data_IF_557310707416
#
_entry.id   IF_557310707416
#
_cell.length_a   1.000
_cell.length_b   1.000
_cell.length_c   1.000
_cell.angle_alpha   90.00
_cell.angle_beta   90.00
_cell.angle_gamma   90.00
#
_symmetry.space_group_name_H-M   'P 1'
#
loop_
_entity.id
_entity.type
_entity.pdbx_description
1 polymer ?
#
# COMPACT_ATOMS: atom_id res chain seq x y z
N UNK A 1 -1.24 8.09 -1.89
CA UNK A 1 -1.97 7.06 -2.29
C UNK A 1 -2.09 5.90 -3.46
N UNK A 2 -1.17 6.45 -4.19
CA UNK A 2 -0.89 4.98 -5.55
C UNK A 2 0.24 3.99 -4.77
N UNK A 3 0.75 4.13 -3.99
CA UNK A 3 1.32 3.06 -3.33
C UNK A 3 0.48 2.14 -2.78
N UNK A 4 -0.15 2.48 -1.97
CA UNK A 4 -1.72 2.20 -1.15
C UNK A 4 -2.23 1.23 -1.87
N UNK A 5 -3.05 1.90 -3.27
CA UNK A 5 -3.44 1.28 -4.12
C UNK A 5 -2.95 0.24 -4.50
N UNK A 6 -1.66 -0.14 -5.18
CA UNK A 6 -0.99 -1.25 -5.21
C UNK A 6 -1.19 -1.69 -4.55
N UNK A 7 -0.68 -2.00 -3.25
CA UNK A 7 -0.97 -3.05 -2.02
C UNK A 7 -2.35 -3.50 -1.64
N UNK A 8 -3.02 -2.72 -2.34
CA UNK A 8 -5.00 -2.91 -1.90
C UNK A 8 -5.18 -3.72 -3.45
N UNK A 9 -4.06 -3.41 -4.31
CA UNK A 9 -4.37 -4.36 -5.65
C UNK A 9 -4.36 -5.94 -5.52
N UNK A 10 -2.56 -6.13 -4.74
CA UNK A 10 -2.02 -7.18 -4.13
C UNK A 10 -3.15 -8.14 -3.33
N UNK A 11 -3.95 -7.41 -2.34
CA UNK A 11 -5.11 -8.03 -1.49
C UNK A 11 -5.99 -8.77 -2.66
N UNK A 12 -6.81 -7.45 -3.38
CA UNK A 12 -7.95 -8.02 -4.14
C UNK A 12 -7.52 -8.92 -4.88
N UNK A 13 -6.52 -9.59 -5.42
CA UNK A 13 -6.13 -10.62 -6.24
C UNK A 13 -5.20 -11.65 -5.50
N UNK A 14 -5.45 -11.50 -4.35
CA UNK A 14 -5.57 -12.73 -3.49
C UNK A 14 -4.01 -12.95 -3.22
N UNK A 15 -3.10 -12.08 -3.25
CA UNK A 15 -1.45 -12.09 -3.53
C UNK A 15 -1.10 -11.26 -1.88
N UNK A 16 -1.85 -11.35 -1.37
CA UNK A 16 -1.87 -10.84 0.14
C UNK A 16 -1.52 -11.83 1.01
N UNK A 17 -0.35 -11.81 1.67
CA UNK A 17 -0.46 -13.15 2.87
C UNK A 17 -0.17 -12.50 4.55
N UNK A 18 0.10 -12.84 5.37
CA UNK A 18 0.46 -12.66 6.91
C UNK A 18 1.77 -12.45 6.52
N UNK A 19 2.74 -13.23 6.12
CA UNK A 19 4.16 -12.98 5.78
C UNK A 19 4.19 -12.07 4.79
N UNK A 20 3.72 -11.57 3.74
CA UNK A 20 3.52 -10.31 3.20
C UNK A 20 3.24 -9.31 3.46
N UNK A 21 2.17 -8.62 4.84
CA UNK A 21 1.81 -7.78 5.34
C UNK A 21 2.91 -7.32 6.32
N UNK A 22 3.64 -8.72 7.42
CA UNK A 22 4.55 -8.74 8.10
C UNK A 22 5.97 -7.76 7.35
N UNK A 23 6.35 -8.02 6.16
CA UNK A 23 7.29 -7.64 5.37
C UNK A 23 7.29 -6.48 5.27
N UNK A 24 5.67 -5.66 4.94
CA UNK A 24 5.69 -4.39 5.03
C UNK A 24 5.98 -3.28 6.38
N UNK A 25 5.36 -4.02 7.37
CA UNK A 25 5.08 -3.49 8.77
C UNK A 25 6.38 -3.21 9.03
N UNK A 26 7.17 -4.26 9.21
CA UNK A 26 8.64 -4.95 9.69
C UNK A 26 9.56 -3.23 8.32
N UNK A 27 9.21 -2.91 7.37
CA UNK A 27 9.91 -1.90 6.67
C UNK A 27 9.41 -0.31 7.04
N UNK A 28 8.45 -0.40 8.06
CA UNK A 28 8.14 0.62 8.53
C UNK A 28 8.82 0.96 9.99
N UNK A 29 8.84 -0.22 10.86
CA UNK A 29 9.67 -0.50 12.54
C UNK A 29 10.97 0.02 11.92
N UNK A 30 11.35 -0.48 10.61
CA UNK A 30 13.42 -0.36 10.25
C UNK A 30 13.06 1.20 9.90
N UNK A 31 12.60 1.66 9.14
CA UNK A 31 12.74 3.07 8.86
C UNK A 31 12.11 4.14 10.18
N UNK A 32 11.32 3.89 10.77
CA UNK A 32 11.66 4.37 12.33
C UNK A 32 12.64 4.35 13.34
N UNK A 33 13.22 2.98 13.23
CA UNK A 33 14.30 2.79 13.85
C UNK A 33 15.55 3.73 13.14
N UNK A 34 15.76 4.19 12.06
CA UNK A 34 16.67 4.55 10.98
C UNK A 34 16.57 6.44 11.16
N UNK A 35 14.92 6.68 11.29
CA UNK A 35 14.85 8.10 12.10
C UNK A 35 15.30 8.38 13.21
N UNK A 36 15.19 7.43 14.06
CA UNK A 36 15.75 7.54 15.65
C UNK A 36 17.42 7.45 15.79
N UNK A 37 18.03 7.35 14.06
CA UNK A 37 19.43 7.37 14.51
C UNK A 37 19.90 5.85 14.22
N UNK A 38 19.39 4.70 14.66
CA UNK A 38 20.01 3.34 14.56
C UNK A 38 20.53 3.06 13.39
N UNK A 39 21.33 2.10 13.53
CA UNK A 39 22.02 1.35 12.45
C UNK A 39 21.74 0.36 11.94
N UNK A 40 22.20 -0.41 10.45
CA UNK A 40 21.82 -1.53 9.66
C UNK A 40 22.63 -2.21 10.43
N UNK A 41 23.23 -2.91 12.01
CA UNK A 41 23.08 -3.92 12.26
C UNK A 41 21.67 -3.86 13.43
N UNK A 42 21.50 -2.31 13.69
CA UNK A 42 20.35 -2.78 14.91
C UNK A 42 18.94 -3.00 14.38
N UNK A 43 18.75 -2.66 13.13
CA UNK A 43 18.19 -3.22 12.34
C UNK A 43 17.44 -4.70 11.64
N UNK A 44 18.58 -5.03 11.26
CA UNK A 44 18.94 -6.63 11.09
C UNK A 44 18.43 -7.55 12.63
N UNK A 45 19.32 -6.89 13.99
CA UNK A 45 19.07 -7.84 14.78
C UNK A 45 17.66 -7.43 15.88
N UNK A 46 17.01 -6.19 15.19
CA UNK A 46 15.52 -5.69 15.62
C UNK A 46 14.69 -6.85 14.64
N UNK A 47 14.90 -6.98 13.30
CA UNK A 47 13.95 -7.70 12.32
C UNK A 47 13.77 -9.11 12.65
N UNK A 48 15.29 -10.20 13.10
CA UNK A 48 15.45 -11.02 13.94
C UNK A 48 14.52 -11.61 14.87
N UNK A 49 14.61 -10.23 15.85
CA UNK A 49 13.93 -10.55 17.26
C UNK A 49 12.61 -10.60 16.94
N UNK A 50 12.05 -10.34 16.07
CA UNK A 50 10.84 -9.88 15.45
C UNK A 50 10.49 -11.25 14.48
N UNK A 51 11.34 -12.08 14.57
CA UNK A 51 11.05 -13.59 14.25
C UNK A 51 11.17 -13.45 12.92
N UNK A 52 12.01 -12.61 11.71
CA UNK A 52 11.90 -13.00 10.64
C UNK A 52 13.44 -13.71 10.38
N UNK A 53 13.50 -14.92 9.32
CA UNK A 53 14.89 -15.84 8.47
C UNK A 53 15.81 -14.90 8.37
N UNK A 54 16.82 -14.49 9.21
CA UNK A 54 18.24 -14.06 8.60
C UNK A 54 18.40 -13.80 7.53
N UNK A 55 17.68 -14.18 6.07
CA UNK A 55 17.96 -14.39 4.89
C UNK A 55 16.83 -13.10 4.56
N UNK A 56 15.69 -12.89 5.30
CA UNK A 56 14.50 -12.18 4.72
C UNK A 56 14.68 -10.61 5.57
N UNK A 57 15.53 -10.79 7.02
CA UNK A 57 15.63 -9.28 8.02
C UNK A 57 16.90 -8.60 7.16
N UNK A 58 17.85 -9.55 6.79
CA UNK A 58 18.99 -8.69 5.94
C UNK A 58 18.48 -8.62 4.80
N UNK A 59 17.76 -8.41 4.10
CA UNK A 59 17.25 -8.22 2.42
C UNK A 59 16.22 -6.59 2.96
N UNK A 60 15.35 -7.05 4.03
CA UNK A 60 14.73 -5.83 4.28
C UNK A 60 15.68 -4.75 4.67
N UNK A 61 16.53 -5.10 5.71
CA UNK A 61 17.75 -3.99 6.15
C UNK A 61 18.04 -3.22 4.94
N UNK A 62 18.73 -4.06 4.28
CA UNK A 62 19.76 -3.83 3.01
C UNK A 62 19.07 -2.58 2.11
N UNK A 63 17.71 -3.31 1.99
CA UNK A 63 16.38 -2.05 1.23
C UNK A 63 16.32 -0.76 1.88
N UNK A 64 16.32 -0.68 3.45
CA UNK A 64 16.12 0.34 3.89
C UNK A 64 17.62 1.21 4.12
N UNK A 65 18.57 0.81 4.30
CA UNK A 65 20.28 1.26 4.44
C UNK A 65 20.73 1.67 3.02
N UNK A 66 19.93 1.25 2.02
CA UNK A 66 21.07 1.74 0.52
C UNK A 66 20.83 2.92 0.49
N UNK A 67 22.21 3.62 -0.16
CA UNK A 67 22.37 4.88 -0.41
C UNK A 67 22.19 6.07 0.71
N UNK A 68 22.17 5.65 2.00
CA UNK A 68 22.48 6.59 3.25
C UNK A 68 21.32 6.26 3.93
N UNK A 69 19.92 5.66 3.51
CA UNK A 69 18.73 4.95 4.35
C UNK A 69 17.47 5.68 3.58
N UNK A 70 16.44 5.17 3.63
CA UNK A 70 15.16 5.42 2.30
C UNK A 70 14.04 5.13 3.42
N UNK A 71 13.48 5.92 3.91
CA UNK A 71 12.30 5.45 4.31
C UNK A 71 11.16 5.82 3.55
N UNK A 72 11.19 5.71 2.68
CA UNK A 72 9.88 5.57 1.22
C UNK A 72 8.89 4.27 1.13
N UNK A 73 9.61 3.12 2.62
CA UNK A 73 8.76 1.78 2.08
C UNK A 73 7.49 2.21 3.23
N UNK A 74 7.88 3.15 4.10
CA UNK A 74 6.79 3.66 5.34
C UNK A 74 5.51 3.80 4.30
N UNK A 75 5.20 4.55 3.28
CA UNK A 75 4.52 5.33 2.85
C UNK A 75 3.17 3.88 2.03
N UNK A 76 3.99 2.72 1.90
CA UNK A 76 3.22 1.63 1.76
C UNK A 76 2.06 1.25 2.81
N UNK A 77 2.56 1.32 3.89
CA UNK A 77 1.21 0.65 5.18
C UNK A 77 0.23 1.41 5.05
N UNK A 78 1.02 3.37 5.57
CA UNK A 78 0.30 4.07 5.12
C UNK A 78 -0.97 4.36 3.95
N UNK A 79 -0.40 4.11 3.20
CA UNK A 79 -1.20 3.93 1.88
C UNK A 79 -2.54 3.30 2.08
N UNK A 80 -1.99 1.55 2.54
CA UNK A 80 -3.22 1.19 2.70
C UNK A 80 -4.08 1.23 3.44
N UNK A 81 -3.70 1.71 4.64
CA UNK A 81 -4.88 2.18 5.64
C UNK A 81 -5.58 3.41 5.06
N UNK A 82 -4.96 4.41 4.43
CA UNK A 82 -5.57 5.35 3.70
C UNK A 82 -6.49 4.68 2.77
N UNK A 83 -6.18 3.94 2.03
CA UNK A 83 -7.04 3.25 0.62
C UNK A 83 -8.28 2.40 1.49
N UNK A 84 -7.90 1.80 2.33
CA UNK A 84 -8.99 0.86 3.51
C UNK A 84 -10.28 1.92 4.04
N UNK A 85 -9.91 3.04 4.47
CA UNK A 85 -10.94 4.07 5.11
C UNK A 85 -11.48 4.41 3.88
N UNK A 86 -10.71 5.14 2.68
CA UNK A 86 -11.63 5.55 1.65
C UNK A 86 -12.41 4.63 0.88
N UNK A 87 -12.42 3.32 1.07
CA UNK A 87 -12.98 2.34 0.23
C UNK A 87 -14.06 2.39 1.01
N UNK A 88 -13.96 2.41 2.64
CA UNK A 88 -15.09 1.93 3.94
C UNK A 88 -16.24 3.11 3.61
N UNK A 89 -15.33 4.51 3.23
CA UNK A 89 -16.75 5.51 3.11
C UNK A 89 -17.09 5.51 1.99
N UNK A 90 -17.19 4.48 1.07
CA UNK A 90 -17.92 4.55 -0.62
C UNK A 90 -16.80 4.79 -1.31
N UNK A 91 -15.90 5.31 -1.73
CA UNK A 91 -14.95 5.54 -2.42
C UNK A 91 -14.62 4.49 -3.76
N UNK A 92 -14.60 5.37 -4.41
CA UNK A 92 -14.98 4.10 -5.86
C UNK A 92 -13.17 3.93 -6.30
N UNK A 93 -12.64 2.75 -6.66
CA UNK A 93 -11.70 3.23 -7.36
C UNK A 93 -11.23 3.75 -8.88
N UNK A 94 -12.03 3.64 -9.26
CA UNK A 94 -12.30 3.99 -10.70
C UNK A 94 -11.16 5.43 -11.18
N UNK A 95 -11.97 6.38 -9.91
CA UNK A 95 -11.40 7.79 -10.53
C UNK A 95 -9.70 7.82 -10.01
N UNK A 96 -9.03 6.62 -9.25
CA UNK A 96 -7.73 6.68 -8.94
C UNK A 96 -6.84 5.84 -9.86
N UNK A 97 -7.12 5.68 -11.60
CA UNK A 97 -6.98 5.07 -12.62
C UNK A 97 -6.42 6.50 -13.36
N UNK A 98 -7.00 7.49 -13.27
CA UNK A 98 -6.74 8.68 -14.33
C UNK A 98 -5.42 8.81 -14.27
N UNK A 99 -4.31 8.96 -13.38
CA UNK A 99 -3.25 8.86 -13.17
C UNK A 99 -2.77 9.28 -11.60
N UNK A 100 -1.63 9.71 -11.65
CA UNK A 100 -0.82 10.22 -10.26
C UNK A 100 -1.43 11.16 -9.71
N UNK A 101 -2.34 10.86 -8.80
CA UNK A 101 -3.24 11.76 -7.94
C UNK A 101 -3.16 11.30 -6.36
N UNK A 102 -3.45 12.35 -5.48
CA UNK A 102 -4.11 12.30 -4.31
C UNK A 102 -5.07 12.53 -3.47
N UNK A 103 -5.35 11.77 -2.47
CA UNK A 103 -6.34 11.74 -1.92
C UNK A 103 -7.38 12.59 -2.06
N UNK A 104 -6.78 13.85 -1.66
CA UNK A 104 -7.10 15.34 -1.77
C UNK A 104 -7.62 15.56 -3.59
N UNK A 105 -7.36 15.08 -4.12
CA UNK A 105 -7.56 15.65 -5.48
C UNK A 105 -8.89 14.54 -5.99
N UNK A 106 -9.69 13.60 -5.70
CA UNK A 106 -10.55 12.84 -5.77
C UNK A 106 -11.84 13.76 -5.97
N UNK A 107 -12.29 14.62 -5.26
CA UNK A 107 -13.50 15.45 -5.38
C UNK A 107 -13.10 16.07 -6.37
N UNK A 108 -12.02 16.81 -6.70
CA UNK A 108 -11.83 17.96 -8.19
C UNK A 108 -11.82 16.93 -9.05
N UNK A 109 -11.11 15.68 -9.23
CA UNK A 109 -10.88 14.84 -10.55
C UNK A 109 -12.32 14.66 -11.15
N UNK A 110 -13.20 14.18 -10.33
CA UNK A 110 -14.98 13.72 -10.09
C UNK A 110 -15.37 14.80 -10.96
N UNK A 111 -15.49 15.96 -10.52
CA UNK A 111 -16.11 17.41 -11.20
C UNK A 111 -15.70 17.27 -12.51
N UNK A 112 -13.81 17.47 -12.83
CA UNK A 112 -13.39 17.78 -13.69
C UNK A 112 -14.02 16.69 -14.82
N UNK A 113 -14.37 15.49 -14.74
CA UNK A 113 -14.67 14.35 -15.25
C UNK A 113 -15.85 14.55 -15.82
N UNK A 114 -16.99 14.92 -14.75
CA UNK A 114 -18.62 15.29 -14.78
C UNK A 114 -18.66 16.80 -15.76
N UNK A 115 -17.36 17.03 -16.25
CA UNK A 115 -17.25 18.62 -17.28
C UNK A 115 -16.88 18.66 -18.16
N UNK A 116 -16.36 17.12 -18.66
CA UNK A 116 -15.60 16.58 -19.85
C UNK A 116 -14.30 17.06 -20.37
N UNK A 117 -13.89 17.55 -19.35
CA UNK A 117 -12.41 18.37 -18.88
C UNK A 117 -11.18 17.27 -18.85
N UNK A 118 -11.74 16.29 -18.06
CA UNK A 118 -10.91 15.13 -17.44
C UNK A 118 -11.50 14.13 -17.81
N UNK A 119 -10.69 13.29 -18.81
CA UNK A 119 -11.09 12.22 -19.37
C UNK A 119 -11.34 10.80 -18.81
N UNK A 120 -12.01 10.11 -18.82
CA UNK A 120 -11.89 8.89 -17.85
C UNK A 120 -10.27 7.77 -17.97
N UNK A 121 -10.50 7.15 -17.34
CA UNK A 121 -9.39 6.02 -17.72
C UNK A 121 -9.46 5.18 -18.94
N UNK A 122 -8.75 5.29 -19.78
CA UNK A 122 -8.74 4.63 -21.25
C UNK A 122 -8.78 3.03 -20.97
N UNK A 123 -7.98 2.79 -19.59
CA UNK A 123 -6.96 1.12 -19.20
C UNK A 123 -7.90 1.23 -17.60
N UNK A 124 -8.06 0.05 -17.45
CA UNK A 124 -8.30 -0.40 -15.90
C UNK A 124 -7.86 -1.50 -15.92
N UNK A 125 -7.05 -2.02 -14.44
CA UNK A 125 -6.92 -3.31 -14.65
C UNK A 125 -7.72 -4.39 -14.34
N UNK A 126 -7.44 -5.68 -16.24
CA UNK A 126 -8.24 -6.07 -15.74
C UNK A 126 -8.38 -7.16 -14.40
N UNK A 127 -8.28 -7.42 -14.01
CA UNK A 127 -8.79 -7.74 -12.33
C UNK A 127 -10.23 -7.70 -11.73
N UNK A 128 -10.45 -6.19 -11.61
CA UNK A 128 -11.62 -5.48 -11.54
C UNK A 128 -12.94 -6.47 -12.13
N UNK A 129 -12.27 -6.67 -13.07
CA UNK A 129 -13.43 -7.41 -13.82
C UNK A 129 -14.10 -8.96 -13.49
N UNK A 130 -13.37 -9.44 -12.66
CA UNK A 130 -13.20 -11.04 -12.04
C UNK A 130 -14.20 -10.86 -10.43
N UNK A 131 -15.05 -12.24 -10.35
CA UNK A 131 -15.62 -12.25 -9.56
C UNK A 131 -14.98 -12.44 -8.16
N UNK A 132 -13.95 -12.66 -7.89
CA UNK A 132 -13.18 -13.15 -6.60
C UNK A 132 -12.88 -11.82 -6.12
N UNK A 133 -12.91 -10.51 -7.42
CA UNK A 133 -12.14 -9.36 -6.40
C UNK A 133 -13.20 -7.95 -6.73
N UNK A 134 -14.18 -8.11 -6.57
CA UNK A 134 -15.45 -7.96 -6.35
C UNK A 134 -15.75 -8.26 -4.88
N UNK A 135 -15.70 -9.79 -4.83
CA UNK A 135 -16.20 -10.28 -3.63
C UNK A 135 -15.36 -9.47 -2.06
N UNK A 136 -14.20 -9.77 -2.60
CA UNK A 136 -12.73 -8.97 -1.76
C UNK A 136 -13.16 -7.78 -1.45
N UNK A 137 -13.34 -6.78 -2.35
CA UNK A 137 -13.71 -5.32 -2.70
C UNK A 137 -14.70 -4.87 -1.02
N UNK A 138 -16.25 -5.86 -2.03
CA UNK A 138 -17.09 -5.71 -0.96
C UNK A 138 -16.97 -6.35 0.59
N UNK A 139 -16.39 -6.94 0.74
CA UNK A 139 -15.99 -7.07 2.36
C UNK A 139 -14.68 -6.05 2.50
N UNK A 140 -13.89 -5.03 2.26
CA UNK A 140 -13.32 -4.48 2.30
C UNK A 140 -14.20 -2.50 2.74
N UNK A 141 -15.25 -2.48 2.08
CA UNK A 141 -16.15 -1.78 2.37
C UNK A 141 -17.02 -2.14 3.55
N UNK A 142 -17.78 -3.10 4.33
CA UNK A 142 -18.04 -3.59 5.02
C UNK A 142 -17.36 -3.60 6.19
N UNK A 143 -16.27 -2.99 6.26
CA UNK A 143 -14.87 -3.14 7.39
C UNK A 143 -14.32 -3.94 7.61
N UNK A 144 -14.46 -5.21 7.17
CA UNK A 144 -13.28 -6.54 7.06
C UNK A 144 -11.62 -6.11 6.47
N UNK A 145 -11.24 -6.36 7.52
CA UNK A 145 -9.73 -6.51 7.23
C UNK A 145 -9.22 -7.35 6.01
N UNK A 146 -7.89 -6.63 6.01
CA UNK A 146 -6.84 -7.04 4.63
C UNK A 146 -6.49 -8.37 5.09
N UNK A 147 -6.38 -9.01 6.50
CA UNK A 147 -5.91 -10.53 7.11
C UNK A 147 -6.73 -10.42 8.51
#
# INVERSE_FOLDING_TARGET
MQEGLAVIAEYLVGGMSGARLRVLAARVAGADLMIDGGGRIDCFRLLCRYGFPQRIAFNIMVRLYRGGGLTKDAIYLRGLLAMMRYIRKGGELEPLFVGKIAEDHIPLIRELTRRGIVTPPKLTPRYLGRREVRTRLENLRRGLDVI
#
